data_IF_465203883646
#
_entry.id   IF_465203883646
#
_cell.length_a   1.000
_cell.length_b   1.000
_cell.length_c   1.000
_cell.angle_alpha   90.00
_cell.angle_beta   90.00
_cell.angle_gamma   90.00
#
_symmetry.space_group_name_H-M   'P 1'
#
loop_
_entity.id
_entity.type
_entity.pdbx_description
1 polymer ?
#
# COMPACT_ATOMS: atom_id res chain seq x y z
N UNK A 1 -17.24 15.10 -13.35
CA UNK A 1 -16.73 13.79 -12.95
C UNK A 1 -16.65 13.92 -11.22
N UNK A 2 -18.16 13.00 -10.59
CA UNK A 2 -17.45 12.58 -9.07
C UNK A 2 -16.12 12.15 -8.79
N UNK A 3 -15.75 13.07 -7.96
CA UNK A 3 -14.21 12.58 -7.69
C UNK A 3 -14.46 11.30 -6.77
N UNK A 4 -14.34 10.44 -7.12
CA UNK A 4 -14.12 9.45 -6.35
C UNK A 4 -12.52 8.90 -5.14
N UNK A 5 -12.96 8.87 -3.93
CA UNK A 5 -11.50 9.52 -3.21
C UNK A 5 -10.96 7.73 -3.03
N UNK A 6 -9.47 7.85 -3.22
CA UNK A 6 -8.41 6.44 -3.40
C UNK A 6 -9.29 5.65 -2.77
N UNK A 7 -9.70 5.93 -1.72
CA UNK A 7 -9.91 4.30 -0.44
C UNK A 7 -11.08 3.61 -1.00
N UNK A 8 -12.12 4.63 -1.72
CA UNK A 8 -13.40 3.85 -2.15
C UNK A 8 -13.35 3.22 -3.57
N UNK A 9 -11.97 4.14 -4.17
CA UNK A 9 -11.41 3.45 -5.71
C UNK A 9 -10.74 2.34 -5.27
N UNK A 10 -9.72 2.01 -4.18
CA UNK A 10 -9.12 0.70 -4.08
C UNK A 10 -10.35 -0.02 -3.59
N UNK A 11 -11.06 0.01 -2.66
CA UNK A 11 -12.25 -0.86 -2.17
C UNK A 11 -13.13 -1.66 -3.49
N UNK A 12 -12.86 -0.20 -4.47
CA UNK A 12 -14.18 -1.04 -5.58
C UNK A 12 -12.99 -1.91 -6.46
N UNK A 13 -11.73 -1.25 -6.82
CA UNK A 13 -11.15 -1.97 -7.41
C UNK A 13 -10.73 -3.71 -6.80
N UNK A 14 -10.92 -3.68 -5.79
CA UNK A 14 -10.31 -4.62 -5.31
C UNK A 14 -11.69 -6.11 -5.09
N UNK A 15 -12.50 -5.21 -5.38
CA UNK A 15 -14.46 -6.09 -5.32
C UNK A 15 -14.37 -6.86 -6.48
N UNK A 16 -13.64 -6.93 -7.67
CA UNK A 16 -13.61 -7.66 -8.75
C UNK A 16 -15.05 -7.66 -9.57
N UNK A 17 -15.46 -6.40 -10.12
CA UNK A 17 -16.71 -6.57 -11.16
C UNK A 17 -18.37 -7.13 -10.12
N UNK A 18 -18.20 -7.09 -8.72
CA UNK A 18 -19.42 -8.35 -8.44
C UNK A 18 -19.69 -7.35 -7.41
N UNK A 19 -20.08 -6.32 -7.21
CA UNK A 19 -21.54 -5.57 -6.11
C UNK A 19 -21.32 -4.04 -6.43
N UNK A 20 -21.66 -3.29 -7.09
CA UNK A 20 -22.44 -2.05 -6.58
C UNK A 20 -23.07 -1.97 -6.04
N UNK A 21 -22.80 -1.67 -4.58
CA UNK A 21 -23.21 -1.03 -3.60
C UNK A 21 -23.32 0.70 -3.77
N UNK A 22 -23.97 1.18 -3.84
CA UNK A 22 -24.66 2.63 -4.10
C UNK A 22 -24.78 3.08 -2.45
N UNK A 23 -24.12 4.02 -2.97
CA UNK A 23 -24.04 5.09 -1.75
C UNK A 23 -24.15 6.20 -2.17
N UNK A 24 -24.56 7.45 -1.28
CA UNK A 24 -24.92 8.59 -1.80
C UNK A 24 -23.74 9.34 -1.64
N UNK A 25 -23.60 10.49 -2.33
CA UNK A 25 -22.20 10.92 -2.39
C UNK A 25 -22.47 12.29 -2.31
N UNK A 26 -22.54 13.06 -0.68
CA UNK A 26 -22.58 14.16 -0.33
C UNK A 26 -21.20 14.90 -0.04
N UNK A 27 -20.66 15.16 -1.62
CA UNK A 27 -19.98 16.26 -1.65
C UNK A 27 -20.69 18.30 -1.50
N UNK A 28 -20.38 18.31 -0.55
CA UNK A 28 -20.49 20.01 -0.31
C UNK A 28 -18.75 20.44 -0.17
N UNK A 29 -18.81 21.04 -1.58
CA UNK A 29 -17.10 21.86 -1.39
C UNK A 29 -18.31 23.32 -0.32
N UNK A 30 -17.57 23.50 0.49
CA UNK A 30 -17.33 24.53 1.16
C UNK A 30 -16.61 25.68 1.12
N UNK A 31 -16.41 26.26 -0.11
CA UNK A 31 -14.66 27.35 0.47
C UNK A 31 -15.31 28.13 1.61
N UNK A 32 -14.59 28.17 2.76
CA UNK A 32 -14.38 28.90 4.18
C UNK A 32 -12.80 29.60 3.96
N UNK A 33 -13.12 30.61 4.14
CA UNK A 33 -12.01 31.62 4.56
C UNK A 33 -11.40 30.71 5.87
N UNK A 34 -10.17 30.07 5.90
CA UNK A 34 -9.67 29.63 7.20
C UNK A 34 -9.17 30.77 7.80
N UNK A 35 -9.66 30.74 9.57
CA UNK A 35 -9.28 31.76 10.56
C UNK A 35 -8.06 31.00 10.59
N UNK A 36 -6.62 31.72 11.04
CA UNK A 36 -5.60 30.91 10.86
C UNK A 36 -6.09 30.39 12.66
N UNK A 37 -5.96 29.19 12.83
CA UNK A 37 -6.02 28.67 14.26
C UNK A 37 -4.19 29.13 14.89
N UNK A 38 -3.78 28.29 15.97
CA UNK A 38 -2.80 28.33 15.99
C UNK A 38 -2.05 26.70 15.80
N UNK A 39 -0.75 26.42 16.01
CA UNK A 39 -0.19 25.49 15.82
C UNK A 39 -0.41 24.40 16.73
N UNK A 40 -0.38 22.86 16.37
CA UNK A 40 -0.83 21.97 17.35
C UNK A 40 0.76 21.20 17.58
N UNK A 41 0.68 21.22 18.99
CA UNK A 41 1.56 20.13 19.16
C UNK A 41 1.40 18.82 19.87
N UNK A 42 2.24 17.45 19.63
CA UNK A 42 1.93 16.48 19.95
C UNK A 42 2.87 16.21 20.69
N UNK A 43 3.76 15.80 21.83
CA UNK A 43 3.90 15.96 22.64
C UNK A 43 4.45 14.35 22.31
N UNK A 44 5.67 13.56 23.04
CA UNK A 44 5.78 12.09 22.84
C UNK A 44 7.01 11.76 23.26
N UNK A 45 6.48 10.75 24.32
CA UNK A 45 7.29 9.86 24.78
C UNK A 45 7.69 8.30 24.60
N UNK A 46 8.27 8.09 23.72
CA UNK A 46 8.75 7.02 22.98
C UNK A 46 9.25 6.07 23.97
N UNK A 47 9.31 4.73 23.66
CA UNK A 47 10.42 3.80 23.92
C UNK A 47 11.88 3.77 24.22
N UNK A 48 12.44 4.27 24.56
CA UNK A 48 14.03 3.77 24.81
C UNK A 48 14.80 3.10 23.29
N UNK A 49 13.80 2.36 22.77
CA UNK A 49 14.50 1.59 21.77
C UNK A 49 14.13 2.31 20.64
N UNK A 50 13.01 3.00 20.41
CA UNK A 50 12.68 4.10 19.15
C UNK A 50 13.90 4.95 18.88
N UNK A 51 14.20 4.98 17.65
CA UNK A 51 15.35 6.10 16.96
C UNK A 51 14.75 7.36 17.21
N UNK A 52 15.32 8.18 17.47
CA UNK A 52 15.13 9.91 16.93
C UNK A 52 13.79 10.07 15.74
N UNK A 53 12.62 10.44 16.19
CA UNK A 53 11.86 10.60 15.44
C UNK A 53 12.00 11.67 14.21
N UNK A 54 12.28 11.31 13.07
CA UNK A 54 12.51 12.74 12.09
C UNK A 54 11.51 12.56 11.37
N UNK A 55 10.56 11.60 11.53
CA UNK A 55 9.37 11.88 10.03
C UNK A 55 7.73 12.08 10.69
N UNK A 56 6.68 12.68 10.44
CA UNK A 56 5.63 12.50 10.27
C UNK A 56 4.78 12.85 9.17
N UNK A 57 3.48 12.63 8.85
CA UNK A 57 2.98 13.27 7.74
C UNK A 57 1.43 13.24 8.40
N UNK A 58 0.73 14.30 7.77
CA UNK A 58 -0.80 14.77 7.67
C UNK A 58 -1.31 14.02 6.42
N UNK A 59 -2.72 13.60 7.21
CA UNK A 59 -3.75 12.94 5.64
C UNK A 59 -5.01 13.86 6.26
N UNK A 60 -5.84 14.00 5.06
CA UNK A 60 -7.29 14.72 4.99
C UNK A 60 -7.81 13.88 5.61
N UNK A 61 -9.34 14.45 5.53
CA UNK A 61 -10.69 13.89 6.00
C UNK A 61 -10.72 12.37 5.45
N UNK A 62 -10.36 12.25 3.80
CA UNK A 62 -10.57 10.96 3.25
C UNK A 62 -9.29 9.63 3.66
N UNK A 63 -8.45 10.34 4.56
CA UNK A 63 -7.24 9.74 5.08
C UNK A 63 -6.35 9.72 4.02
N UNK A 64 -6.45 10.31 3.16
CA UNK A 64 -5.56 10.39 1.88
C UNK A 64 -4.22 11.30 2.67
N UNK A 65 -2.79 10.97 2.33
CA UNK A 65 -1.48 11.44 2.79
C UNK A 65 -1.26 12.27 1.97
N UNK A 66 -0.96 14.19 1.90
CA UNK A 66 -0.39 14.75 1.16
C UNK A 66 0.67 15.94 1.88
N UNK A 67 1.32 16.52 0.98
CA UNK A 67 2.84 17.00 0.95
C UNK A 67 2.47 18.07 1.85
N UNK A 68 3.06 18.29 2.83
CA UNK A 68 3.03 19.21 4.24
C UNK A 68 3.94 19.70 4.72
N UNK A 69 4.54 20.72 5.71
CA UNK A 69 5.43 21.16 6.45
C UNK A 69 5.20 20.56 7.70
N UNK A 70 4.36 19.51 8.02
CA UNK A 70 4.62 18.80 9.22
C UNK A 70 5.99 18.17 9.13
N UNK A 71 6.62 18.02 10.37
CA UNK A 71 7.54 17.22 10.79
C UNK A 71 7.96 16.28 11.92
N UNK A 72 8.63 15.33 12.07
CA UNK A 72 8.65 14.97 13.70
C UNK A 72 10.01 15.57 14.32
N UNK A 73 10.56 16.10 15.42
CA UNK A 73 11.10 16.27 16.26
C UNK A 73 11.67 15.39 17.30
N UNK A 74 12.96 15.58 18.56
CA UNK A 74 12.90 14.95 18.91
C UNK A 74 11.87 14.93 20.25
N UNK A 75 11.31 16.45 20.34
CA UNK A 75 10.10 16.67 21.69
C UNK A 75 8.49 16.21 21.01
N UNK A 76 8.48 16.27 19.63
CA UNK A 76 7.06 15.68 19.54
C UNK A 76 6.87 16.21 17.80
N UNK A 77 5.46 16.29 17.26
CA UNK A 77 5.26 16.69 15.97
C UNK A 77 4.75 17.70 16.19
N UNK A 78 4.80 19.17 15.63
CA UNK A 78 4.48 20.30 14.98
C UNK A 78 3.67 20.56 14.08
N UNK A 79 2.67 20.87 13.55
CA UNK A 79 1.69 20.88 12.93
C UNK A 79 1.38 22.37 12.93
N UNK A 80 1.12 22.79 11.48
CA UNK A 80 1.25 24.11 10.95
C UNK A 80 -0.26 24.92 11.04
N UNK A 81 -0.60 25.98 11.61
CA UNK A 81 -1.93 26.34 11.00
C UNK A 81 -2.70 26.39 9.71
N UNK A 82 -1.90 26.58 8.91
CA UNK A 82 -1.96 26.67 7.85
C UNK A 82 -1.75 25.56 6.48
N UNK A 83 -1.68 24.08 7.09
CA UNK A 83 -1.74 23.48 6.36
C UNK A 83 -2.62 23.21 4.88
N UNK A 84 -3.62 24.23 4.96
CA UNK A 84 -4.50 24.44 3.45
C UNK A 84 -5.48 23.02 3.94
N UNK A 85 -5.06 22.10 4.77
CA UNK A 85 -6.34 21.18 4.87
C UNK A 85 -6.80 21.47 6.56
N UNK A 86 -8.42 21.44 6.50
CA UNK A 86 -8.72 21.83 8.01
C UNK A 86 -9.48 20.61 9.08
N UNK A 87 -9.11 19.84 8.46
CA UNK A 87 -9.77 18.01 9.16
C UNK A 87 -8.46 17.24 8.85
N UNK A 88 -7.89 16.98 10.03
CA UNK A 88 -6.43 15.65 9.51
C UNK A 88 -6.32 15.05 10.62
N UNK A 89 -5.51 13.78 9.83
CA UNK A 89 -5.10 13.01 11.06
C UNK A 89 -3.48 13.10 10.73
N UNK A 90 -2.70 12.59 11.57
CA UNK A 90 -0.97 12.23 11.65
C UNK A 90 -0.81 10.90 12.24
N UNK A 91 0.22 10.47 11.13
CA UNK A 91 0.84 9.29 11.51
C UNK A 91 2.15 9.31 11.47
N UNK A 92 3.02 8.38 11.96
CA UNK A 92 4.06 7.89 12.08
C UNK A 92 4.57 6.75 12.42
N UNK A 93 5.89 6.12 12.01
CA UNK A 93 6.66 5.19 12.61
C UNK A 93 6.67 4.90 14.01
N UNK A 94 6.45 4.32 14.69
CA UNK A 94 6.03 4.05 16.23
C UNK A 94 7.14 2.60 16.27
N UNK A 95 7.34 2.60 17.49
CA UNK A 95 8.03 1.03 18.45
C UNK A 95 7.02 0.69 19.05
N UNK A 96 6.35 -0.39 19.56
CA UNK A 96 5.83 -0.24 20.54
C UNK A 96 6.25 -2.06 21.06
N UNK A 97 6.55 -1.94 22.24
CA UNK A 97 7.28 -3.03 22.85
C UNK A 97 6.16 -4.88 22.43
N UNK A 98 6.93 -5.75 22.45
CA UNK A 98 5.95 -6.84 22.40
C UNK A 98 5.69 -7.11 20.94
N UNK A 99 5.62 -5.69 19.96
CA UNK A 99 4.92 -5.88 18.51
C UNK A 99 5.67 -5.67 17.52
N UNK A 100 6.76 -4.63 17.87
CA UNK A 100 7.26 -3.77 16.99
C UNK A 100 7.26 -2.59 16.47
N UNK A 101 8.04 -2.12 15.17
CA UNK A 101 7.53 -1.26 14.51
C UNK A 101 5.96 -1.18 13.91
N UNK A 102 5.38 -0.10 13.79
CA UNK A 102 4.07 -0.16 13.01
C UNK A 102 3.77 1.37 12.35
N UNK A 103 3.13 1.50 11.65
CA UNK A 103 2.40 3.37 11.41
C UNK A 103 0.98 3.13 11.93
N UNK A 104 1.59 4.11 12.82
CA UNK A 104 0.21 4.54 14.19
C UNK A 104 0.22 6.00 13.31
N UNK A 105 -1.54 6.28 13.61
CA UNK A 105 -2.27 7.28 13.05
C UNK A 105 -3.02 7.97 14.26
N UNK A 106 -2.48 9.29 14.96
CA UNK A 106 -3.78 9.73 15.74
C UNK A 106 -4.26 10.32 14.36
N UNK A 107 -5.47 10.26 15.13
CA UNK A 107 -6.94 10.86 14.47
C UNK A 107 -7.94 11.13 15.46
N UNK A 108 -7.92 11.57 16.67
CA UNK A 108 -8.66 12.22 17.87
C UNK A 108 -9.89 11.37 18.23
N UNK A 109 -9.39 9.60 18.07
CA UNK A 109 -10.84 8.76 18.34
C UNK A 109 -11.58 9.09 16.55
N UNK A 110 -11.17 8.90 16.06
CA UNK A 110 -11.82 8.75 14.38
C UNK A 110 -12.51 10.34 14.12
N UNK A 111 -12.42 11.10 15.36
CA UNK A 111 -12.92 12.43 14.55
C UNK A 111 -12.21 13.57 13.66
N UNK A 112 -10.87 13.34 14.29
CA UNK A 112 -9.70 13.95 12.85
C UNK A 112 -9.50 15.21 13.77
N UNK A 113 -8.75 15.80 14.01
CA UNK A 113 -7.84 17.39 14.22
C UNK A 113 -8.37 18.31 13.18
N UNK A 114 -9.26 18.98 14.04
CA UNK A 114 -9.90 20.30 13.23
C UNK A 114 -8.78 21.97 13.55
N UNK A 115 -8.20 21.96 12.51
CA UNK A 115 -7.10 22.75 13.06
C UNK A 115 -7.93 24.19 13.40
N UNK A 116 -8.85 24.81 12.64
CA UNK A 116 -9.61 26.02 13.13
C UNK A 116 -10.32 25.98 14.77
N UNK A 117 -10.28 24.74 15.34
CA UNK A 117 -11.03 24.71 16.73
C UNK A 117 -9.75 25.06 17.78
N UNK A 118 -8.67 25.26 17.58
CA UNK A 118 -7.46 25.55 17.83
C UNK A 118 -6.61 27.07 18.33
N UNK A 119 -6.08 27.07 19.23
CA UNK A 119 -5.42 28.64 19.31
C UNK A 119 -4.27 28.36 19.76
N UNK A 120 -3.07 27.12 19.33
CA UNK A 120 -2.18 27.07 19.40
C UNK A 120 -1.49 26.81 20.36
N UNK A 121 -1.98 27.22 22.06
CA UNK A 121 -2.08 26.36 23.35
C UNK A 121 -1.82 25.06 23.39
N UNK A 122 -2.68 24.30 22.38
CA UNK A 122 -2.93 22.82 22.45
C UNK A 122 -1.70 21.72 22.74
N UNK A 123 -1.62 21.43 23.20
CA UNK A 123 -0.27 20.21 23.53
C UNK A 123 -1.35 18.88 23.87
N UNK A 124 -0.81 18.11 23.15
CA UNK A 124 -1.06 16.73 22.79
C UNK A 124 -0.43 15.82 23.56
N UNK A 125 -0.61 14.86 24.49
CA UNK A 125 0.01 13.83 24.46
C UNK A 125 -0.05 12.78 23.34
N UNK A 126 1.09 12.42 22.34
CA UNK A 126 0.76 11.50 20.99
C UNK A 126 0.95 9.92 21.67
N UNK A 127 1.47 9.35 22.61
CA UNK A 127 1.26 8.25 22.81
C UNK A 127 -0.16 8.09 23.32
N UNK A 128 -0.84 8.75 23.80
CA UNK A 128 -2.30 8.41 24.39
C UNK A 128 -2.83 9.00 22.69
N UNK A 129 -3.24 10.22 22.32
CA UNK A 129 -4.18 9.78 21.23
C UNK A 129 -3.65 8.38 19.93
N UNK A 130 -2.33 7.76 19.91
CA UNK A 130 -2.80 6.99 19.58
C UNK A 130 -3.31 5.33 19.91
N UNK A 131 -3.08 5.42 21.76
CA UNK A 131 -4.12 4.58 21.86
C UNK A 131 -5.83 4.81 22.00
N UNK A 132 -6.32 6.14 21.69
CA UNK A 132 -7.45 6.70 21.58
C UNK A 132 -7.79 6.46 20.24
N UNK A 133 -7.47 6.93 19.24
CA UNK A 133 -7.45 6.38 17.81
C UNK A 133 -7.76 4.66 17.45
N UNK A 134 -7.02 4.21 18.52
CA UNK A 134 -6.46 2.26 18.00
C UNK A 134 -7.81 2.00 18.55
N UNK A 135 -8.09 2.58 20.03
CA UNK A 135 -9.43 2.50 20.69
C UNK A 135 -10.80 2.06 19.42
N UNK A 136 -10.76 3.86 19.04
CA UNK A 136 -11.61 3.99 18.35
C UNK A 136 -12.27 3.26 16.91
N UNK A 137 -11.02 2.33 16.25
CA UNK A 137 -11.24 1.85 14.92
C UNK A 137 -11.21 0.37 15.22
N UNK A 138 -11.00 -0.23 16.94
CA UNK A 138 -11.21 -1.51 17.13
C UNK A 138 -12.31 -1.96 17.46
N UNK A 139 -13.58 -0.67 17.94
CA UNK A 139 -14.61 -0.59 18.43
C UNK A 139 -15.41 -0.58 16.64
N UNK A 140 -15.18 -0.06 15.96
CA UNK A 140 -15.96 0.17 14.94
C UNK A 140 -15.89 -1.12 14.09
N UNK A 141 -14.40 -1.65 13.77
CA UNK A 141 -14.41 -3.09 13.23
C UNK A 141 -14.95 -3.72 13.58
N UNK A 142 -14.79 -4.15 15.09
CA UNK A 142 -15.33 -5.18 15.87
C UNK A 142 -16.91 -5.03 15.30
N UNK A 143 -17.64 -4.06 15.30
CA UNK A 143 -18.86 -3.66 15.36
C UNK A 143 -19.28 -3.92 14.22
N UNK A 144 -18.55 -3.98 12.82
CA UNK A 144 -19.12 -3.77 11.69
C UNK A 144 -18.67 -5.47 11.37
N UNK A 145 -18.22 -6.42 12.15
CA UNK A 145 -18.19 -7.56 12.14
C UNK A 145 -18.82 -8.26 12.37
N UNK A 146 -19.33 -7.74 13.95
CA UNK A 146 -20.33 -8.74 14.87
C UNK A 146 -21.58 -8.23 14.11
N UNK A 147 -21.73 -7.12 13.25
CA UNK A 147 -23.49 -6.88 12.51
C UNK A 147 -23.37 -7.56 11.07
N UNK A 148 -21.92 -8.38 10.92
CA UNK A 148 -22.06 -9.04 9.76
C UNK A 148 -22.15 -11.14 10.40
N UNK A 149 -22.24 -10.99 11.50
CA UNK A 149 -22.84 -12.50 12.31
C UNK A 149 -21.48 -12.98 12.80
N UNK A 150 -20.40 -12.46 13.04
CA UNK A 150 -19.03 -13.29 13.77
C UNK A 150 -19.39 -12.94 15.25
N UNK A 151 -18.83 -13.99 15.73
CA UNK A 151 -18.67 -14.10 17.46
C UNK A 151 -17.07 -14.02 17.81
N UNK A 152 -16.87 -13.21 18.11
CA UNK A 152 -15.45 -13.04 19.07
C UNK A 152 -15.54 -14.09 20.52
N UNK A 153 -14.53 -14.15 20.36
CA UNK A 153 -13.81 -15.09 21.56
C UNK A 153 -13.76 -14.50 23.17
N UNK A 154 -13.83 -14.68 23.62
CA UNK A 154 -13.84 -15.01 25.02
C UNK A 154 -12.30 -13.72 25.20
N UNK A 155 -11.29 -14.21 24.58
CA UNK A 155 -9.65 -13.86 24.60
C UNK A 155 -9.79 -12.46 23.79
N UNK A 156 -10.46 -12.22 23.21
CA UNK A 156 -11.01 -10.65 22.41
C UNK A 156 -11.62 -9.83 22.92
N UNK A 157 -12.57 -10.74 23.59
CA UNK A 157 -13.28 -9.25 25.02
C UNK A 157 -12.48 -9.01 25.91
N UNK A 158 -11.87 -10.23 26.44
CA UNK A 158 -10.74 -9.74 27.85
C UNK A 158 -9.79 -9.19 27.24
N UNK A 159 -8.80 -9.07 26.41
CA UNK A 159 -8.33 -8.25 25.82
C UNK A 159 -8.78 -6.62 25.45
N UNK A 160 -9.98 -6.57 24.93
CA UNK A 160 -10.27 -5.64 24.61
C UNK A 160 -10.59 -4.80 25.73
N UNK A 161 -11.04 -5.24 26.98
CA UNK A 161 -11.83 -4.53 28.32
C UNK A 161 -9.83 -4.33 29.05
N UNK A 162 -9.56 -5.25 28.66
CA UNK A 162 -7.56 -4.78 29.83
C UNK A 162 -7.01 -3.30 29.35
N UNK A 163 -7.64 -3.69 27.65
CA UNK A 163 -6.51 -2.52 27.06
C UNK A 163 -6.92 -1.31 26.97
N UNK A 164 -8.56 -0.90 27.01
CA UNK A 164 -9.56 0.12 27.42
C UNK A 164 -9.39 0.50 28.97
N UNK A 165 -9.50 -0.51 29.59
CA UNK A 165 -9.17 -0.18 31.34
C UNK A 165 -7.39 0.79 31.53
N UNK A 166 -6.66 -0.07 30.76
CA UNK A 166 -5.57 0.69 30.48
C UNK A 166 -5.44 1.80 30.01
N UNK A 167 -6.13 2.14 29.04
CA UNK A 167 -5.96 3.66 28.67
C UNK A 167 -6.93 4.62 29.69
N UNK A 168 -7.72 3.90 30.36
CA UNK A 168 -8.65 4.27 31.37
C UNK A 168 -7.35 5.35 32.47
N UNK A 169 -6.37 4.67 32.95
CA UNK A 169 -5.34 5.20 33.87
C UNK A 169 -4.51 6.12 33.32
N UNK A 170 -4.29 5.46 31.68
CA UNK A 170 -3.80 7.10 31.47
C UNK A 170 -4.81 8.43 31.50
N UNK A 171 -5.59 8.39 31.19
CA UNK A 171 -6.59 9.16 31.31
C UNK A 171 -6.96 9.81 32.21
N UNK A 172 -6.80 9.25 33.55
CA UNK A 172 -6.55 9.35 34.94
C UNK A 172 -4.89 10.27 35.48
N UNK A 173 -4.50 9.78 34.61
CA UNK A 173 -2.79 10.24 34.64
C UNK A 173 -2.70 11.29 33.58
N UNK A 174 -3.73 11.91 33.36
CA UNK A 174 -2.96 13.07 32.37
C UNK A 174 -2.94 14.22 32.71
N UNK A 175 -2.45 14.75 33.74
CA UNK A 175 -1.75 15.71 34.74
C UNK A 175 -0.57 15.38 34.86
N UNK A 176 0.08 13.96 34.42
CA UNK A 176 1.51 13.76 34.63
C UNK A 176 1.95 13.05 32.78
N UNK A 177 2.65 13.99 32.26
CA UNK A 177 2.84 13.25 30.69
C UNK A 177 3.41 12.24 30.39
N UNK A 178 4.69 11.91 31.51
CA UNK A 178 4.81 10.50 31.40
C UNK A 178 4.39 9.52 31.76
N UNK A 179 3.68 9.64 32.92
CA UNK A 179 2.63 8.76 33.25
C UNK A 179 1.64 8.42 32.38
N UNK A 180 1.27 9.36 31.76
CA UNK A 180 0.14 9.22 31.19
C UNK A 180 0.45 8.43 29.35
N UNK A 181 1.69 8.51 29.18
CA UNK A 181 2.15 8.21 28.05
C UNK A 181 2.62 6.96 28.63
N UNK A 182 2.77 6.47 29.37
CA UNK A 182 3.76 5.13 29.70
C UNK A 182 2.56 4.01 30.27
N UNK A 183 1.28 4.49 30.32
CA UNK A 183 0.01 3.65 30.71
C UNK A 183 -0.73 3.71 29.17
N UNK A 184 -0.65 4.58 28.38
CA UNK A 184 -1.33 4.63 26.86
C UNK A 184 -0.49 3.60 26.32
N UNK A 185 1.13 3.24 26.42
CA UNK A 185 2.02 2.55 25.48
C UNK A 185 1.36 0.90 26.20
N UNK A 186 1.28 0.78 27.35
CA UNK A 186 0.92 -0.31 27.45
C UNK A 186 -0.61 -0.66 27.16
N UNK A 187 -1.75 0.09 27.31
CA UNK A 187 -3.27 -0.05 26.28
C UNK A 187 -2.76 -0.51 24.74
N UNK A 188 -1.78 0.33 24.28
CA UNK A 188 -1.19 -0.07 22.85
C UNK A 188 -0.61 -0.96 22.24
N UNK A 189 -0.21 -1.56 23.55
CA UNK A 189 0.14 -2.94 23.31
C UNK A 189 -0.99 -3.96 23.13
N UNK A 190 -1.68 -3.70 23.57
CA UNK A 190 -3.29 -4.92 23.75
C UNK A 190 -3.91 -4.18 22.57
N UNK A 191 -4.05 -3.16 22.52
CA UNK A 191 -4.80 -2.58 21.28
C UNK A 191 -4.23 -3.26 20.13
N UNK A 192 -3.11 -2.93 19.73
CA UNK A 192 -2.72 -3.55 18.51
C UNK A 192 -3.04 -4.82 18.43
N UNK A 193 -2.70 -5.96 19.05
CA UNK A 193 -2.96 -7.54 18.96
C UNK A 193 -4.15 -7.80 19.42
N UNK A 194 -4.99 -7.08 19.89
CA UNK A 194 -6.77 -7.20 19.93
C UNK A 194 -7.02 -6.55 18.60
N UNK A 195 -6.83 -5.92 17.91
CA UNK A 195 -7.15 -5.36 16.74
C UNK A 195 -6.59 -7.09 15.44
N UNK A 196 -5.25 -7.34 15.59
CA UNK A 196 -5.05 -8.24 14.30
C UNK A 196 -5.86 -9.81 14.74
N UNK A 197 -6.31 -10.16 16.01
CA UNK A 197 -6.89 -11.24 16.84
C UNK A 197 -8.74 -10.62 16.17
N UNK A 198 -9.22 -9.69 15.97
CA UNK A 198 -10.64 -9.05 15.21
C UNK A 198 -10.07 -9.42 13.57
N UNK A 199 -9.51 -9.30 13.04
CA UNK A 199 -9.15 -9.37 11.76
C UNK A 199 -8.76 -11.14 11.43
N UNK A 200 -8.36 -11.27 12.70
CA UNK A 200 -7.95 -12.90 11.95
C UNK A 200 -9.46 -14.03 12.43
N UNK A 201 -10.21 -13.87 13.33
CA UNK A 201 -11.27 -14.42 13.85
C UNK A 201 -12.72 -13.85 12.44
N UNK A 202 -12.43 -13.09 12.02
CA UNK A 202 -13.30 -12.61 10.71
C UNK A 202 -12.66 -13.15 9.59
N UNK A 203 -11.53 -13.31 9.72
CA UNK A 203 -10.98 -14.20 8.37
C UNK A 203 -11.71 -15.66 8.38
N UNK A 204 -11.15 -16.01 9.56
CA UNK A 204 -11.50 -18.11 10.08
C UNK A 204 -13.20 -17.57 9.62
N UNK A 205 -14.23 -17.03 10.27
CA UNK A 205 -15.26 -17.23 9.59
C UNK A 205 -15.86 -17.06 8.16
N UNK A 206 -15.20 -15.98 7.90
CA UNK A 206 -15.65 -16.18 6.40
C UNK A 206 -15.14 -16.85 5.61
N UNK A 207 -13.71 -17.53 5.62
CA UNK A 207 -13.58 -19.12 5.54
C UNK A 207 -14.36 -20.33 5.84
N UNK A 208 -15.05 -20.22 6.81
CA UNK A 208 -16.37 -21.14 7.53
C UNK A 208 -17.24 -21.07 6.90
N UNK A 209 -17.91 -19.97 6.60
CA UNK A 209 -18.98 -19.85 5.80
C UNK A 209 -18.80 -19.67 4.40
N UNK A 210 -17.76 -19.23 3.47
CA UNK A 210 -18.05 -19.25 2.44
C UNK A 210 -17.76 -20.47 1.79
N UNK A 211 -17.21 -21.71 2.29
CA UNK A 211 -16.65 -23.12 2.31
C UNK A 211 -15.96 -23.01 0.36
N UNK A 212 -15.22 -22.28 0.44
CA UNK A 212 -14.86 -22.10 -1.37
C UNK A 212 -14.09 -22.88 -1.55
N UNK A 213 -14.45 -23.59 -2.45
CA UNK A 213 -13.92 -25.05 -3.37
C UNK A 213 -12.65 -24.70 -4.50
N UNK A 214 -13.08 -23.55 -5.09
CA UNK A 214 -12.48 -22.47 -5.94
C UNK A 214 -10.92 -23.02 -6.13
N UNK A 215 -10.11 -22.75 -7.25
CA UNK A 215 -9.10 -23.53 -7.14
C UNK A 215 -8.06 -21.76 -6.72
N UNK A 216 -6.61 -22.30 -5.52
CA UNK A 216 -6.03 -20.85 -4.95
C UNK A 216 -4.97 -20.97 -5.37
N UNK A 217 -4.74 -20.01 -6.33
CA UNK A 217 -3.18 -20.10 -6.76
C UNK A 217 -2.20 -19.85 -5.83
N UNK A 218 -1.05 -20.38 -5.49
CA UNK A 218 -0.01 -20.24 -4.82
C UNK A 218 0.93 -20.08 -5.71
N UNK A 219 1.99 -19.16 -5.72
CA UNK A 219 2.78 -19.02 -6.55
C UNK A 219 4.08 -18.61 -5.76
N UNK A 220 5.25 -18.66 -6.51
CA UNK A 220 6.70 -17.80 -6.96
C UNK A 220 7.52 -17.20 -8.31
N UNK A 221 8.38 -16.44 -8.12
CA UNK A 221 8.74 -15.75 -9.08
C UNK A 221 10.22 -17.12 -9.42
N UNK A 222 10.05 -16.67 -10.64
CA UNK A 222 10.87 -17.85 -11.33
C UNK A 222 12.65 -17.56 -11.52
N UNK A 223 13.02 -16.26 -11.59
CA UNK A 223 14.14 -15.68 -11.62
C UNK A 223 15.32 -16.85 -10.88
N UNK A 224 15.29 -17.11 -9.97
CA UNK A 224 16.17 -18.26 -9.28
C UNK A 224 16.31 -19.69 -10.18
N UNK A 225 15.58 -20.31 -11.13
CA UNK A 225 15.22 -21.09 -11.87
C UNK A 225 16.49 -21.47 -12.49
N UNK A 226 17.11 -19.99 -12.99
CA UNK A 226 18.35 -19.99 -14.32
C UNK A 226 19.49 -20.63 -12.93
N UNK A 227 19.41 -20.32 -12.21
CA UNK A 227 21.17 -20.73 -11.29
C UNK A 227 20.65 -21.58 -10.40
N UNK A 228 19.45 -21.88 -9.62
CA UNK A 228 19.37 -23.24 -8.83
C UNK A 228 19.84 -24.84 -10.00
N UNK A 229 20.09 -24.75 -11.26
CA UNK A 229 20.46 -25.64 -11.49
C UNK A 229 20.09 -26.68 -10.99
N UNK A 230 19.30 -27.14 -10.14
CA UNK A 230 19.52 -28.15 -8.71
C UNK A 230 17.72 -28.75 -9.38
N UNK A 231 17.93 -30.24 -9.53
CA UNK A 231 16.77 -30.99 -9.37
C UNK A 231 16.02 -31.16 -8.34
N UNK A 232 16.74 -30.84 -6.87
CA UNK A 232 15.60 -30.27 -5.87
C UNK A 232 14.52 -29.12 -6.03
N UNK A 233 15.27 -27.78 -6.45
CA UNK A 233 14.98 -26.75 -6.46
C UNK A 233 13.51 -26.82 -7.51
N UNK A 234 14.30 -27.24 -8.78
CA UNK A 234 12.52 -27.75 -9.72
C UNK A 234 11.44 -28.87 -9.21
N UNK A 235 11.58 -29.76 -8.37
CA UNK A 235 11.02 -30.92 -7.64
C UNK A 235 10.04 -30.19 -7.04
N UNK A 236 10.37 -28.82 -5.78
CA UNK A 236 9.98 -28.60 -4.69
C UNK A 236 9.08 -27.62 -5.37
N UNK A 237 9.61 -26.98 -6.32
CA UNK A 237 8.39 -25.59 -7.05
C UNK A 237 7.49 -26.65 -7.48
N UNK A 238 7.64 -27.11 -8.02
CA UNK A 238 6.40 -28.13 -8.65
C UNK A 238 5.17 -28.46 -7.37
N UNK A 239 6.14 -29.27 -6.29
CA UNK A 239 5.25 -29.49 -5.42
C UNK A 239 4.48 -28.66 -4.49
N UNK A 240 4.63 -27.49 -4.62
CA UNK A 240 4.57 -26.51 -3.35
C UNK A 240 3.82 -25.03 -4.48
N UNK A 241 3.95 -24.93 -5.85
CA UNK A 241 3.42 -24.04 -6.24
C UNK A 241 2.43 -24.20 -7.97
N UNK A 242 1.18 -24.15 -7.98
CA UNK A 242 0.37 -24.18 -9.26
C UNK A 242 0.42 -22.70 -9.84
N UNK A 243 0.84 -21.79 -9.31
CA UNK A 243 1.03 -20.43 -10.04
C UNK A 243 2.03 -19.95 -9.97
N UNK A 244 2.95 -19.33 -10.89
CA UNK A 244 4.60 -18.27 -11.25
C UNK A 244 4.56 -17.33 -12.13
N UNK A 245 5.18 -16.31 -11.22
CA UNK A 245 5.59 -15.03 -12.60
C UNK A 245 6.86 -15.21 -13.52
N UNK A 246 6.66 -14.79 -14.47
CA UNK A 246 8.01 -15.09 -15.11
C UNK A 246 8.45 -13.74 -15.30
N UNK A 247 9.33 -13.26 -14.94
CA UNK A 247 9.92 -11.43 -14.60
C UNK A 247 10.80 -11.65 -16.54
N UNK A 248 10.10 -10.31 -16.79
CA UNK A 248 10.28 -9.54 -17.99
C UNK A 248 11.23 -8.41 -17.92
N UNK A 249 12.05 -8.28 -17.00
CA UNK A 249 12.79 -6.79 -17.14
C UNK A 249 14.17 -6.41 -17.88
N UNK A 250 13.84 -5.17 -18.61
CA UNK A 250 14.58 -5.19 -19.90
C UNK A 250 16.19 -5.47 -19.59
N UNK A 251 16.29 -4.85 -18.13
CA UNK A 251 17.66 -4.43 -17.48
C UNK A 251 17.94 -5.70 -16.37
N UNK A 252 18.91 -5.91 -16.15
CA UNK A 252 18.78 -6.64 -14.76
C UNK A 252 20.60 -6.80 -14.69
N UNK A 253 21.51 -6.80 -13.13
CA UNK A 253 22.61 -6.99 -13.39
C UNK A 253 23.10 -8.31 -13.35
N UNK A 254 22.32 -9.60 -13.02
CA UNK A 254 22.48 -10.63 -12.70
C UNK A 254 22.53 -11.59 -13.67
N UNK A 255 21.47 -11.14 -14.68
CA UNK A 255 20.84 -12.04 -15.75
C UNK A 255 21.72 -11.13 -17.00
N UNK A 256 21.43 -11.62 -18.98
CA UNK A 256 21.85 -11.18 -19.58
C UNK A 256 20.53 -10.27 -20.12
N UNK A 257 20.93 -9.06 -20.50
CA UNK A 257 19.47 -8.57 -20.75
C UNK A 257 18.67 -9.42 -21.84
N UNK A 258 17.30 -8.87 -21.37
CA UNK A 258 16.25 -9.30 -22.19
C UNK A 258 16.25 -8.41 -23.37
N UNK A 259 16.48 -7.28 -23.49
CA UNK A 259 16.08 -6.42 -24.81
C UNK A 259 17.82 -5.76 -24.37
N UNK A 260 18.52 -6.38 -24.96
CA UNK A 260 20.08 -5.84 -25.36
C UNK A 260 19.68 -4.36 -26.01
N UNK A 261 18.97 -4.41 -27.01
CA UNK A 261 18.44 -3.10 -28.01
C UNK A 261 17.60 -3.51 -28.43
N UNK A 262 16.79 -1.57 -28.36
CA UNK A 262 15.12 -1.99 -28.66
C UNK A 262 15.04 -2.90 -30.37
N UNK A 263 13.99 -3.88 -29.95
CA UNK A 263 13.68 -4.81 -30.80
C UNK A 263 14.45 -6.09 -30.56
N UNK A 264 15.51 -5.78 -30.22
CA UNK A 264 16.38 -7.50 -30.14
C UNK A 264 16.21 -8.31 -28.85
N UNK A 265 15.18 -9.15 -28.84
CA UNK A 265 15.24 -9.89 -27.71
C UNK A 265 15.73 -11.21 -27.52
N UNK A 266 16.55 -11.48 -25.90
CA UNK A 266 17.22 -12.40 -25.92
C UNK A 266 15.76 -13.42 -25.07
N UNK A 267 15.42 -14.23 -25.92
CA UNK A 267 14.14 -15.43 -26.07
C UNK A 267 14.53 -16.67 -25.29
N UNK A 268 16.15 -16.63 -24.99
CA UNK A 268 16.24 -18.36 -24.85
C UNK A 268 15.83 -18.82 -24.01
N UNK A 269 16.42 -17.78 -22.50
CA UNK A 269 16.04 -18.33 -21.17
C UNK A 269 14.52 -18.11 -20.32
N UNK A 270 13.93 -16.94 -21.06
CA UNK A 270 11.97 -16.97 -20.72
C UNK A 270 11.35 -18.26 -21.43
N UNK A 271 11.97 -18.57 -22.98
CA UNK A 271 11.11 -19.50 -23.46
C UNK A 271 11.03 -20.40 -22.63
N UNK A 272 12.89 -21.20 -21.81
CA UNK A 272 13.21 -22.50 -21.20
C UNK A 272 12.31 -22.45 -20.31
N UNK A 273 11.76 -21.30 -19.39
CA UNK A 273 11.08 -20.73 -18.17
C UNK A 273 9.81 -21.00 -18.35
N UNK A 274 9.10 -20.84 -19.03
CA UNK A 274 8.06 -20.26 -20.07
C UNK A 274 7.64 -22.08 -20.00
N UNK A 275 8.32 -22.67 -21.11
CA UNK A 275 7.91 -24.61 -21.49
C UNK A 275 8.17 -25.12 -20.57
N UNK A 276 9.12 -24.84 -19.68
CA UNK A 276 8.88 -25.75 -18.17
C UNK A 276 8.37 -25.63 -17.46
N UNK A 277 7.45 -24.30 -16.88
CA UNK A 277 6.33 -24.08 -16.34
C UNK A 277 4.97 -24.68 -17.06
N UNK A 278 4.52 -24.64 -18.49
CA UNK A 278 3.37 -25.29 -18.84
C UNK A 278 3.79 -26.89 -18.94
N UNK A 279 5.23 -27.37 -19.00
CA UNK A 279 5.27 -28.98 -19.11
C UNK A 279 4.70 -29.34 -17.81
N UNK A 280 5.03 -28.99 -16.37
CA UNK A 280 4.75 -29.16 -15.10
C UNK A 280 3.12 -28.58 -15.10
N UNK A 281 2.21 -28.02 -15.64
CA UNK A 281 1.05 -27.74 -15.96
C UNK A 281 0.69 -26.62 -14.48
N UNK A 282 1.39 -25.28 -14.16
CA UNK A 282 1.25 -24.28 -13.43
C UNK A 282 1.76 -23.02 -14.63
N UNK A 283 0.48 -22.35 -14.10
CA UNK A 283 -0.42 -21.12 -14.22
C UNK A 283 1.12 -19.93 -14.19
N UNK A 284 1.15 -19.23 -15.46
CA UNK A 284 1.99 -18.42 -15.84
C UNK A 284 1.11 -16.89 -15.75
N UNK A 285 1.96 -15.74 -15.27
CA UNK A 285 2.08 -14.41 -15.33
C UNK A 285 3.44 -14.08 -15.75
N UNK A 286 3.26 -13.28 -17.20
CA UNK A 286 4.25 -12.55 -17.43
C UNK A 286 4.55 -11.36 -16.09
N UNK A 287 5.15 -10.88 -15.99
CA UNK A 287 5.72 -9.48 -15.26
C UNK A 287 6.90 -9.00 -15.90
N UNK A 288 6.99 -7.68 -15.93
CA UNK A 288 5.74 -6.67 -15.94
C UNK A 288 6.24 -6.19 -17.56
N UNK A 289 5.30 -6.09 -18.72
CA UNK A 289 5.70 -5.62 -20.08
C UNK A 289 6.47 -4.48 -19.82
N UNK A 290 5.73 -3.25 -19.04
CA UNK A 290 6.89 -2.39 -18.50
C UNK A 290 6.92 -2.15 -17.08
N UNK A 291 8.13 -1.85 -16.33
CA UNK A 291 8.58 -1.08 -15.54
C UNK A 291 9.51 -0.03 -15.92
N UNK A 292 9.07 1.21 -15.85
CA UNK A 292 10.51 2.09 -16.24
C UNK A 292 10.61 3.07 -14.78
N UNK A 293 11.54 2.05 -14.29
CA UNK A 293 12.11 1.90 -13.22
C UNK A 293 13.51 2.38 -13.31
N UNK A 294 14.24 3.45 -12.49
CA UNK A 294 15.53 3.68 -13.17
C UNK A 294 16.83 2.14 -12.90
N UNK A 295 16.22 1.11 -11.80
CA UNK A 295 17.12 0.01 -12.02
C UNK A 295 17.03 -0.66 -12.89
N UNK A 296 15.85 -0.95 -14.26
CA UNK A 296 15.26 -1.83 -14.70
C UNK A 296 15.24 -1.05 -16.25
N UNK A 297 15.43 0.03 -16.37
CA UNK A 297 15.48 1.00 -17.82
C UNK A 297 16.42 0.67 -18.62
N UNK A 298 17.02 0.37 -19.34
CA UNK A 298 18.02 0.63 -20.39
C UNK A 298 18.14 2.17 -20.95
N UNK A 299 19.54 2.59 -20.59
CA UNK A 299 19.68 3.74 -21.20
C UNK A 299 19.16 4.36 -22.46
N UNK A 300 18.88 3.57 -23.54
CA UNK A 300 18.34 3.80 -25.06
C UNK A 300 16.95 4.40 -24.66
N UNK A 301 16.39 3.60 -23.94
CA UNK A 301 14.68 3.60 -23.38
C UNK A 301 14.68 5.02 -22.85
N UNK A 302 15.49 5.23 -21.60
CA UNK A 302 15.54 6.59 -20.93
C UNK A 302 15.48 7.66 -20.96
N UNK A 303 15.90 7.72 -22.92
CA UNK A 303 16.49 9.41 -23.28
C UNK A 303 14.96 9.51 -24.33
N UNK A 304 13.93 8.53 -24.68
CA UNK A 304 13.28 8.43 -25.32
C UNK A 304 12.28 10.12 -24.84
N UNK A 305 11.74 10.69 -26.00
CA UNK A 305 10.28 11.53 -25.69
C UNK A 305 9.53 10.68 -25.72
N UNK A 306 8.13 11.10 -25.50
CA UNK A 306 6.66 10.77 -24.87
C UNK A 306 6.16 10.05 -26.23
N UNK A 307 6.35 10.56 -27.75
CA UNK A 307 5.59 10.22 -28.81
C UNK A 307 6.74 8.57 -29.12
N UNK A 308 8.32 9.02 -29.06
CA UNK A 308 8.99 7.75 -29.37
C UNK A 308 8.67 6.72 -28.31
N UNK A 309 8.16 6.67 -27.04
CA UNK A 309 8.02 5.93 -25.91
C UNK A 309 6.88 5.29 -26.32
N UNK A 310 5.97 6.20 -27.03
CA UNK A 310 3.92 4.99 -27.40
C UNK A 310 4.48 4.47 -28.47
N UNK A 311 5.24 4.88 -29.30
CA UNK A 311 5.45 3.48 -30.48
C UNK A 311 6.59 2.43 -29.92
N UNK A 312 7.48 3.18 -28.92
CA UNK A 312 8.07 1.25 -28.22
C UNK A 312 7.05 0.79 -27.44
N UNK A 313 6.53 1.29 -26.82
CA UNK A 313 5.08 0.01 -26.10
C UNK A 313 4.04 -0.15 -26.68
N UNK A 314 3.52 0.16 -28.09
CA UNK A 314 3.35 -0.43 -28.67
C UNK A 314 4.02 -1.50 -29.39
N UNK A 315 5.39 -1.35 -30.12
CA UNK A 315 5.76 -2.47 -30.57
C UNK A 315 6.13 -3.19 -29.57
N UNK A 316 6.64 -3.36 -28.62
CA UNK A 316 7.17 -4.04 -27.22
C UNK A 316 5.82 -4.96 -26.82
N UNK A 317 4.78 -4.38 -26.37
CA UNK A 317 3.47 -5.57 -26.08
C UNK A 317 3.36 -6.28 -27.19
N UNK A 318 3.16 -5.30 -28.37
CA UNK A 318 3.01 -6.62 -29.57
C UNK A 318 4.43 -7.87 -30.00
N UNK A 319 5.47 -7.07 -29.81
CA UNK A 319 6.40 -8.33 -29.64
C UNK A 319 6.11 -9.01 -28.65
N UNK A 320 5.88 -9.09 -27.20
CA UNK A 320 5.87 -9.98 -26.39
C UNK A 320 4.62 -10.70 -25.84
N UNK A 321 3.63 -10.28 -26.54
CA UNK A 321 2.31 -10.85 -26.34
C UNK A 321 2.19 -11.68 -27.38
N UNK A 322 2.15 -11.14 -28.93
CA UNK A 322 2.39 -12.29 -30.02
C UNK A 322 3.04 -13.16 -29.68
N UNK A 323 4.62 -13.29 -28.98
CA UNK A 323 5.27 -14.43 -28.93
C UNK A 323 5.08 -15.38 -27.84
N UNK A 324 4.51 -14.93 -27.11
CA UNK A 324 3.77 -16.29 -25.90
C UNK A 324 2.53 -16.37 -26.34
N UNK A 325 1.35 -15.67 -26.81
CA UNK A 325 0.24 -15.82 -27.17
C UNK A 325 -0.04 -16.99 -25.72
N UNK A 326 -1.16 -18.17 -26.45
CA UNK A 326 -1.49 -18.80 -25.36
C UNK A 326 -0.85 -19.55 -23.74
N UNK A 327 0.69 -19.14 -24.36
CA UNK A 327 1.32 -19.70 -23.19
C UNK A 327 1.11 -18.18 -21.81
N UNK A 328 0.94 -17.31 -21.93
CA UNK A 328 0.69 -16.03 -21.20
C UNK A 328 -0.42 -15.71 -21.29
N UNK A 329 -1.71 -16.15 -20.19
CA UNK A 329 -2.53 -15.78 -20.04
C UNK A 329 -2.91 -14.62 -19.33
N UNK A 330 -1.95 -13.78 -18.57
CA UNK A 330 -1.97 -13.07 -17.59
C UNK A 330 -1.03 -12.07 -17.74
N UNK A 331 -0.79 -10.52 -17.86
CA UNK A 331 0.57 -9.83 -17.66
C UNK A 331 0.28 -8.76 -16.92
N UNK A 332 0.96 -8.39 -16.37
CA UNK A 332 1.10 -7.21 -15.41
C UNK A 332 1.65 -6.24 -16.72
N UNK A 333 0.75 -5.13 -17.02
CA UNK A 333 0.79 -4.22 -18.44
C UNK A 333 2.14 -3.20 -17.54
N UNK A 334 1.38 -2.63 -16.82
CA UNK A 334 2.45 -1.95 -15.96
C UNK A 334 2.59 -1.71 -14.97
N UNK A 335 4.00 -1.39 -14.39
CA UNK A 335 4.38 -1.60 -13.35
C UNK A 335 4.71 -0.34 -12.30
N UNK A 336 4.13 0.29 -11.50
CA UNK A 336 4.24 1.25 -10.36
C UNK A 336 4.75 2.56 -11.01
N UNK A 337 4.03 2.31 -12.39
CA UNK A 337 4.56 4.22 -13.02
C UNK A 337 4.21 5.45 -12.52
N UNK A 338 3.15 5.27 -11.22
CA UNK A 338 2.47 6.51 -10.65
C UNK A 338 3.58 7.29 -9.50
N UNK A 339 4.71 6.20 -9.37
CA UNK A 339 5.87 7.40 -8.09
C UNK A 339 7.18 6.72 -9.04
N UNK A 340 7.96 6.04 -8.38
CA UNK A 340 9.13 5.35 -8.17
C UNK A 340 9.66 5.37 -9.72
N UNK A 341 8.85 4.50 -10.22
CA UNK A 341 8.81 3.88 -11.65
C UNK A 341 8.99 4.84 -12.30
N UNK A 342 8.66 6.56 -12.40
CA UNK A 342 8.23 7.27 -13.49
C UNK A 342 9.85 8.05 -13.74
N UNK A 343 10.37 7.21 -14.57
CA UNK A 343 11.94 7.95 -14.75
C UNK A 343 12.28 9.25 -15.99
N UNK A 344 10.63 9.11 -16.28
CA UNK A 344 10.49 9.87 -17.59
C UNK A 344 9.95 11.75 -17.32
N UNK A 345 9.61 11.21 -15.73
CA UNK A 345 9.07 12.48 -15.30
C UNK A 345 7.72 12.96 -15.80
N UNK A 346 6.80 12.33 -16.54
CA UNK A 346 5.52 12.35 -16.92
C UNK A 346 4.56 12.66 -16.11
N UNK A 347 3.69 13.87 -16.43
CA UNK A 347 2.17 13.83 -15.89
C UNK A 347 1.45 12.62 -15.48
N UNK A 348 0.16 12.81 -14.83
CA UNK A 348 -0.69 11.62 -14.46
C UNK A 348 -1.25 11.67 -15.81
N UNK A 349 -1.65 12.40 -16.74
CA UNK A 349 -2.58 12.36 -17.91
C UNK A 349 -1.00 11.61 -18.69
N UNK A 350 -0.28 11.64 -19.27
CA UNK A 350 0.94 11.01 -19.65
C UNK A 350 0.83 9.75 -19.07
N UNK A 351 1.13 9.73 -17.98
CA UNK A 351 1.22 8.12 -17.20
C UNK A 351 -0.52 7.12 -17.65
N UNK A 352 -1.48 7.85 -17.85
CA UNK A 352 -2.83 7.53 -17.69
C UNK A 352 -2.63 7.08 -19.24
N UNK A 353 -2.22 8.25 -20.15
CA UNK A 353 -2.78 7.68 -21.58
C UNK A 353 -1.38 6.77 -21.65
N UNK A 354 -0.48 6.33 -21.49
CA UNK A 354 0.66 5.19 -21.82
C UNK A 354 0.41 4.07 -21.21
N UNK A 355 -0.61 3.94 -20.11
CA UNK A 355 -1.01 2.96 -19.54
C UNK A 355 -1.96 2.78 -20.12
N UNK A 356 -3.19 3.33 -20.53
CA UNK A 356 -4.04 3.04 -21.43
C UNK A 356 -3.55 2.28 -22.69
N UNK A 357 -2.58 2.73 -23.59
CA UNK A 357 -2.06 2.34 -24.93
C UNK A 357 -1.47 0.83 -24.58
N UNK A 358 -1.15 0.31 -23.94
CA UNK A 358 -0.33 -0.71 -23.11
C UNK A 358 -1.60 -1.59 -23.04
N UNK A 359 -2.52 -1.09 -22.28
CA UNK A 359 -3.92 -2.67 -22.07
C UNK A 359 -4.62 -2.58 -23.23
N UNK A 360 -4.95 -1.35 -23.87
CA UNK A 360 -5.46 -1.26 -25.39
C UNK A 360 -4.68 -2.21 -26.24
N UNK A 361 -3.54 -2.31 -26.17
CA UNK A 361 -2.52 -3.02 -27.46
C UNK A 361 -2.53 -4.35 -26.61
N UNK A 362 -2.36 -4.58 -25.90
CA UNK A 362 -2.64 -5.90 -24.78
C UNK A 362 -3.72 -6.69 -25.75
N UNK A 363 -5.11 -6.09 -25.45
CA UNK A 363 -6.27 -6.46 -25.75
C UNK A 363 -6.58 -6.36 -27.31
N UNK A 364 -5.59 -5.50 -28.28
CA UNK A 364 -5.49 -5.80 -29.56
C UNK A 364 -5.24 -7.21 -29.78
N UNK A 365 -3.66 -7.21 -29.24
CA UNK A 365 -2.97 -8.54 -29.52
C UNK A 365 -3.93 -9.68 -28.77
N UNK A 366 -4.00 -9.86 -27.87
CA UNK A 366 -4.86 -11.14 -27.65
C UNK A 366 -6.03 -10.55 -26.85
N UNK A 367 -7.25 -10.49 -27.42
CA UNK A 367 -8.43 -10.42 -26.42
C UNK A 367 -8.59 -11.25 -25.41
N UNK A 368 -7.90 -12.19 -25.10
CA UNK A 368 -8.02 -13.63 -24.15
C UNK A 368 -7.01 -13.24 -22.85
N UNK A 369 -5.90 -11.99 -22.89
CA UNK A 369 -5.25 -11.82 -22.03
C UNK A 369 -5.79 -10.89 -20.93
N UNK A 370 -5.92 -11.42 -19.61
CA UNK A 370 -5.83 -10.51 -18.24
C UNK A 370 -5.14 -9.79 -18.36
N UNK A 371 -5.14 -8.38 -18.20
CA UNK A 371 -4.45 -7.15 -18.08
C UNK A 371 -4.34 -6.51 -16.80
N UNK A 372 -3.20 -6.57 -16.22
CA UNK A 372 -2.81 -6.30 -14.58
C UNK A 372 -2.22 -4.91 -14.54
N UNK A 373 -2.45 -3.83 -14.11
CA UNK A 373 -1.85 -2.68 -13.34
C UNK A 373 -1.37 -2.99 -11.95
N UNK A 374 -0.43 -3.33 -11.95
CA UNK A 374 0.58 -3.62 -10.43
C UNK A 374 1.31 -2.10 -10.23
N UNK A 375 0.95 -2.11 -8.77
CA UNK A 375 1.13 -0.83 -7.57
C UNK A 375 1.57 -1.16 -6.40
N UNK A 376 2.82 -0.77 -5.85
CA UNK A 376 3.09 -0.57 -4.66
C UNK A 376 2.78 0.70 -3.92
N UNK A 377 2.78 0.53 -2.52
CA UNK A 377 2.02 1.69 -1.68
C UNK A 377 1.10 2.20 -1.95
N UNK A 378 -0.18 1.48 -2.64
CA UNK A 378 -1.60 1.66 -2.97
C UNK A 378 -2.15 2.61 -1.92
N UNK A 379 -1.51 3.18 -0.72
CA UNK A 379 -2.30 3.96 0.37
C UNK A 379 -0.99 5.14 0.13
N UNK A 380 -0.35 5.95 -0.86
CA UNK A 380 0.59 6.43 -1.17
C UNK A 380 0.89 7.64 0.16
N UNK A 381 1.57 6.49 0.97
CA UNK A 381 2.53 7.05 2.38
C UNK A 381 3.58 7.75 1.57
N UNK A 382 3.74 7.57 0.50
CA UNK A 382 5.14 7.98 -0.48
C UNK A 382 4.61 9.56 -0.42
N UNK A 383 3.17 10.28 -1.04
CA UNK A 383 2.78 11.83 -1.23
C UNK A 383 3.31 12.53 -0.40
N UNK A 384 3.57 12.61 0.36
CA UNK A 384 4.24 13.30 1.55
C UNK A 384 5.45 13.78 1.33
N UNK A 385 6.51 12.82 0.41
CA UNK A 385 7.69 13.09 0.63
C UNK A 385 8.24 13.74 -1.33
N UNK A 386 7.12 13.92 -2.06
CA UNK A 386 6.98 14.84 -3.50
C UNK A 386 7.07 13.23 -4.45
N UNK A 387 7.74 13.66 -5.22
CA UNK A 387 7.78 13.06 -6.85
C UNK A 387 9.20 11.67 -6.53
N UNK A 388 9.00 10.80 -6.92
CA UNK A 388 10.13 9.53 -6.94
C UNK A 388 10.26 9.18 -5.42
N UNK A 389 9.16 9.17 -4.15
CA UNK A 389 9.43 9.28 -2.88
C UNK A 389 9.78 7.69 -2.67
N UNK A 390 9.18 6.66 -3.42
CA UNK A 390 9.31 4.95 -3.23
C UNK A 390 11.19 4.89 -3.04
N UNK A 391 11.90 5.95 -3.33
CA UNK A 391 13.23 5.32 -4.09
C UNK A 391 13.88 6.37 -2.79
N UNK A 392 13.58 6.97 -1.79
CA UNK A 392 13.96 7.48 -0.69
C UNK A 392 13.08 6.11 0.48
N UNK A 393 13.70 4.94 0.57
CA UNK A 393 13.39 4.52 2.23
C UNK A 393 13.70 5.57 3.20
N UNK A 394 12.99 5.45 4.12
CA UNK A 394 13.63 5.67 5.57
C UNK A 394 14.39 4.10 6.46
N UNK A 395 15.68 4.77 5.95
CA UNK A 395 16.67 3.98 6.55
C UNK A 395 16.05 3.44 7.79
#
# INVERSE_FOLDING_TARGET
>A
MTVIDRRTFVKRATLGMGMLATMPALARSAGTLIKTGGDLTFNHFPHPWMPEMTWAYASDRFGDPFRSSVQGSKTGITVPADLGKDEISITTRWFVEGFGYVMLTADNGGNLFRLRDYNGNNKFNLNYEFARSRIARNREVKKRYESSGVQFSSEVRHLTDLSEELYEDATRAFNNPEKCARSADKSLTYLLWVGEKIELEKARFEIDRQQRADTFYFGCETRQYVWAKSEDFTKRFNELFNFATVTHYLWDTWYELFEPGEGRYNWGIKDNIVNWLMEENITIQGRPLFWFHPAVTPEWLKNKNFEDLKQYVEKHTYDLVSHYGDKIRQWSVMNEYHDWANIHNHTPEQITEITRLACDKTKEVDSGVTRIINNCCPWADYAPWGKMAGQKEPS
#
